data_IF_401458913131
#
_entry.id   IF_401458913131
#
_cell.length_a   1.000
_cell.length_b   1.000
_cell.length_c   1.000
_cell.angle_alpha   90.00
_cell.angle_beta   90.00
_cell.angle_gamma   90.00
#
_symmetry.space_group_name_H-M   'P 1'
#
loop_
_entity.id
_entity.type
_entity.pdbx_description
1 polymer ?
#
# COMPACT_ATOMS: atom_id res chain seq x y z
N UNK A 1 7.85 -34.00 -25.17
CA UNK A 1 8.18 -32.57 -24.74
C UNK A 1 7.89 -32.78 -23.02
N UNK A 2 8.73 -32.27 -22.06
CA UNK A 2 8.60 -31.51 -21.01
C UNK A 2 8.94 -30.18 -21.12
N UNK A 3 7.31 -29.68 -20.14
CA UNK A 3 7.02 -28.38 -19.72
C UNK A 3 7.66 -28.03 -18.69
N UNK A 4 8.02 -26.71 -18.36
CA UNK A 4 8.48 -25.77 -17.61
C UNK A 4 7.28 -25.13 -17.05
N UNK A 5 6.59 -24.92 -16.05
CA UNK A 5 5.65 -23.67 -15.65
C UNK A 5 7.08 -22.82 -15.05
N UNK A 6 6.43 -21.40 -15.42
CA UNK A 6 7.13 -20.33 -14.45
C UNK A 6 6.42 -19.59 -13.96
N UNK A 7 6.11 -19.07 -12.81
CA UNK A 7 5.48 -18.24 -12.25
C UNK A 7 6.19 -17.27 -11.57
N UNK A 8 5.83 -15.86 -11.77
CA UNK A 8 5.75 -14.46 -11.19
C UNK A 8 4.68 -13.65 -10.19
N UNK A 9 4.72 -13.29 -9.35
CA UNK A 9 4.21 -13.10 -8.40
C UNK A 9 4.53 -11.31 -7.57
N UNK A 10 3.55 -10.33 -7.92
CA UNK A 10 4.12 -9.10 -7.53
C UNK A 10 2.75 -8.88 -6.01
N UNK A 11 3.35 -8.89 -4.95
CA UNK A 11 2.70 -8.57 -3.88
C UNK A 11 2.95 -6.99 -3.41
N UNK A 12 1.50 -6.48 -3.18
CA UNK A 12 1.39 -4.60 -2.76
C UNK A 12 0.84 -4.59 -0.63
N UNK A 13 2.02 -4.56 0.01
CA UNK A 13 1.33 -4.73 1.67
C UNK A 13 1.58 -3.29 2.40
N UNK A 14 0.43 -2.77 2.69
CA UNK A 14 0.43 -1.42 3.05
C UNK A 14 0.94 -1.46 4.59
N UNK A 15 1.69 -0.81 5.05
CA UNK A 15 2.30 -0.90 6.57
C UNK A 15 1.36 -0.53 7.52
N UNK A 16 1.36 -0.53 8.71
CA UNK A 16 0.37 -0.15 9.78
C UNK A 16 1.09 0.89 10.17
N UNK A 17 1.66 2.18 9.48
CA UNK A 17 2.33 3.16 10.16
C UNK A 17 0.75 4.05 10.65
N UNK A 18 1.31 4.86 11.42
CA UNK A 18 0.34 6.26 11.95
C UNK A 18 0.56 7.67 10.69
N UNK A 19 1.59 7.58 10.31
CA UNK A 19 1.64 8.57 9.66
C UNK A 19 1.75 8.12 8.11
N UNK A 20 2.30 8.78 6.85
CA UNK A 20 2.02 9.02 4.96
C UNK A 20 4.09 8.53 5.61
N UNK A 21 4.43 7.79 4.40
CA UNK A 21 6.14 7.85 4.36
C UNK A 21 6.77 8.78 4.59
N UNK A 22 6.33 10.11 3.37
CA UNK A 22 6.61 11.25 3.06
C UNK A 22 6.24 12.65 4.02
N UNK A 23 5.06 12.23 4.91
CA UNK A 23 4.87 13.09 5.47
C UNK A 23 4.25 13.25 6.83
N UNK A 24 3.49 13.84 7.96
CA UNK A 24 2.78 13.76 8.90
C UNK A 24 1.34 13.72 9.03
N UNK A 25 0.60 13.25 8.13
CA UNK A 25 -0.40 13.17 7.39
C UNK A 25 -0.86 11.35 7.87
N UNK A 26 -1.97 12.04 8.40
CA UNK A 26 -2.20 10.42 8.81
C UNK A 26 -2.55 9.06 7.50
N UNK A 27 -2.48 8.22 7.83
CA UNK A 27 -2.87 6.76 6.89
C UNK A 27 -4.52 5.90 7.48
N UNK A 28 -4.96 6.55 8.36
CA UNK A 28 -6.52 6.50 8.97
C UNK A 28 -7.37 6.26 7.83
N UNK A 29 -7.77 4.83 7.61
CA UNK A 29 -9.22 4.96 6.75
C UNK A 29 -10.27 5.45 7.28
N UNK A 30 -11.29 5.82 6.26
CA UNK A 30 -12.37 6.33 6.66
C UNK A 30 -13.09 7.98 7.09
N UNK A 31 -12.02 8.62 6.58
CA UNK A 31 -11.98 10.28 6.16
C UNK A 31 -12.58 10.32 5.30
N UNK A 32 -13.16 12.18 5.89
CA UNK A 32 -13.81 12.87 4.54
C UNK A 32 -12.55 13.20 3.77
N UNK A 33 -13.04 13.17 2.15
CA UNK A 33 -12.45 13.47 1.21
C UNK A 33 -11.51 14.95 1.42
N UNK A 34 -10.11 14.36 1.07
CA UNK A 34 -9.13 15.60 1.17
C UNK A 34 -8.72 16.50 2.48
N UNK A 35 -9.73 15.61 3.73
CA UNK A 35 -9.01 16.05 5.13
C UNK A 35 -7.90 15.61 6.23
N UNK A 36 -7.12 14.14 5.20
CA UNK A 36 -6.02 13.81 5.59
C UNK A 36 -4.96 14.25 4.79
N UNK A 37 -4.95 15.25 3.64
CA UNK A 37 -4.24 15.94 2.42
C UNK A 37 -3.07 17.09 3.57
N UNK A 38 -1.98 17.23 3.15
CA UNK A 38 -1.04 18.17 3.86
C UNK A 38 -0.18 18.79 2.65
#
# INVERSE_FOLDING_TARGET
MEWETVIGLEIHAQLNTKSKIFSAAATQYGAEPNSQAC
#
